data_IF_910427310192
#
_entry.id   IF_910427310192
#
_cell.length_a   1.000
_cell.length_b   1.000
_cell.length_c   1.000
_cell.angle_alpha   90.00
_cell.angle_beta   90.00
_cell.angle_gamma   90.00
#
_symmetry.space_group_name_H-M   'P 1'
#
loop_
_entity.id
_entity.type
_entity.pdbx_description
1 polymer ?
#
# COMPACT_ATOMS: atom_id res chain seq x y z
N UNK A 1 2.39 2.11 15.66
CA UNK A 1 2.08 1.99 14.27
C UNK A 1 1.48 2.89 13.93
N UNK A 2 0.55 2.54 12.42
CA UNK A 2 -0.33 4.03 12.02
C UNK A 2 -0.60 5.61 12.52
N UNK A 3 -1.35 5.00 14.09
CA UNK A 3 -1.93 5.52 15.00
C UNK A 3 -0.90 6.53 15.76
N UNK A 4 0.73 6.27 15.81
CA UNK A 4 1.57 6.30 16.91
C UNK A 4 3.06 6.83 16.42
N UNK A 5 3.10 6.54 15.13
CA UNK A 5 4.42 7.00 14.40
C UNK A 5 4.36 8.19 13.99
N UNK A 6 3.35 8.92 13.38
CA UNK A 6 3.14 10.30 13.57
C UNK A 6 1.83 10.86 13.73
N UNK A 7 1.85 11.76 14.16
CA UNK A 7 0.22 12.48 14.23
C UNK A 7 -0.75 12.40 12.89
N UNK A 8 -1.56 11.79 13.00
CA UNK A 8 -2.12 12.06 11.24
C UNK A 8 -3.46 12.54 11.91
N UNK A 9 -4.21 12.96 10.62
CA UNK A 9 -5.55 13.44 10.79
C UNK A 9 -6.55 12.12 10.63
N UNK A 10 -7.37 12.95 11.71
CA UNK A 10 -8.66 11.55 12.30
C UNK A 10 -9.28 10.89 11.23
N UNK A 11 -9.54 11.29 9.54
CA UNK A 11 -10.13 10.66 9.04
C UNK A 11 -9.31 9.50 8.03
N UNK A 12 -7.85 10.30 8.16
CA UNK A 12 -6.86 9.13 7.64
C UNK A 12 -6.91 7.85 8.31
N UNK A 13 -7.28 7.62 9.54
CA UNK A 13 -6.93 6.33 10.47
C UNK A 13 -8.10 6.36 10.31
N UNK A 14 -9.29 6.97 10.07
CA UNK A 14 -10.29 6.05 10.25
C UNK A 14 -10.46 5.25 8.41
N UNK A 15 -10.00 6.13 7.57
CA UNK A 15 -10.42 5.59 6.21
C UNK A 15 -9.18 4.17 6.17
N UNK A 16 -8.07 4.28 7.14
CA UNK A 16 -7.30 2.97 6.60
C UNK A 16 -8.03 1.68 7.94
N UNK A 17 -8.39 1.99 8.66
CA UNK A 17 -9.12 1.21 9.77
C UNK A 17 -10.53 0.59 9.46
N UNK A 18 -11.33 1.10 8.47
CA UNK A 18 -12.65 0.96 7.94
C UNK A 18 -12.18 -0.10 6.62
N UNK A 19 -11.05 0.19 5.83
CA UNK A 19 -10.54 -0.66 4.76
C UNK A 19 -10.08 -1.86 5.23
N UNK A 20 -9.20 -1.67 5.90
CA UNK A 20 -8.44 -3.27 6.46
C UNK A 20 -9.33 -4.06 6.96
N UNK A 21 -10.42 -3.46 7.67
CA UNK A 21 -11.60 -4.21 8.21
C UNK A 21 -12.33 -4.95 6.99
N UNK A 22 -12.98 -3.82 6.09
CA UNK A 22 -13.59 -4.26 4.88
C UNK A 22 -12.53 -5.57 4.32
N UNK A 23 -11.60 -5.40 3.57
CA UNK A 23 -10.77 -6.29 2.77
C UNK A 23 -10.92 -7.45 3.65
N UNK A 24 -10.26 -7.54 4.57
CA UNK A 24 -10.31 -8.77 5.52
C UNK A 24 -11.86 -9.60 5.30
N UNK A 25 -12.37 -8.90 5.63
CA UNK A 25 -14.59 -9.87 5.19
C UNK A 25 -14.46 -9.78 3.80
N UNK A 26 -14.00 -9.28 2.78
CA UNK A 26 -13.81 -9.72 1.28
C UNK A 26 -12.87 -10.84 1.04
N UNK A 27 -11.57 -10.73 1.99
CA UNK A 27 -10.84 -12.26 2.15
C UNK A 27 -11.63 -13.42 2.39
N UNK A 28 -12.19 -13.36 3.35
CA UNK A 28 -12.64 -13.95 3.94
C UNK A 28 -14.15 -14.63 3.55
N UNK A 29 -14.68 -13.87 2.92
CA UNK A 29 -16.01 -13.99 1.46
C UNK A 29 -15.33 -14.88 0.49
N UNK A 30 -13.96 -14.67 0.18
CA UNK A 30 -13.48 -15.67 -0.82
C UNK A 30 -12.97 -16.87 -0.49
N UNK A 31 -13.12 -17.39 0.74
CA UNK A 31 -12.74 -18.76 1.52
C UNK A 31 -11.67 -18.61 1.78
N UNK A 32 -10.75 -17.21 1.81
CA UNK A 32 -9.64 -17.19 2.81
C UNK A 32 -9.64 -16.66 4.29
N UNK A 33 -8.82 -17.85 4.83
CA UNK A 33 -8.59 -17.79 6.37
C UNK A 33 -7.81 -16.82 6.97
N UNK A 34 -9.04 -15.65 7.31
CA UNK A 34 -8.14 -14.45 7.67
C UNK A 34 -8.30 -14.22 9.60
N UNK A 35 -6.70 -13.81 9.68
CA UNK A 35 -6.70 -13.94 11.50
C UNK A 35 -6.85 -12.03 11.29
N UNK A 36 -7.06 -11.41 11.60
CA UNK A 36 -7.53 -10.16 11.98
C UNK A 36 -7.68 -9.68 13.97
N UNK A 37 -6.59 -8.90 13.73
CA UNK A 37 -5.94 -8.38 15.27
C UNK A 37 -6.80 -6.89 15.40
N UNK A 38 -7.54 -7.02 16.26
CA UNK A 38 -8.22 -5.43 16.68
C UNK A 38 -7.40 -4.69 17.52
N UNK A 39 -7.53 -3.53 17.05
CA UNK A 39 -6.24 -2.51 17.96
C UNK A 39 -6.75 -2.13 19.60
N UNK A 40 -7.90 -2.97 19.88
CA UNK A 40 -8.55 -3.04 21.75
C UNK A 40 -8.13 -3.93 21.77
N UNK A 41 -7.71 -5.38 20.93
CA UNK A 41 -7.75 -6.95 21.80
C UNK A 41 -5.74 -6.92 21.68
N UNK A 42 -4.86 -5.82 21.67
CA UNK A 42 -3.35 -5.74 21.36
C UNK A 42 -2.71 -5.11 22.57
N UNK A 43 -1.76 -5.43 23.50
CA UNK A 43 -0.94 -5.51 24.31
C UNK A 43 -0.38 -4.12 23.53
N UNK A 44 -0.32 -3.11 24.33
CA UNK A 44 -0.06 -1.54 24.03
C UNK A 44 1.67 -1.69 23.85
N UNK A 45 2.07 -2.32 24.84
CA UNK A 45 3.81 -2.50 24.62
C UNK A 45 4.45 -3.67 24.00
N UNK A 46 3.31 -4.09 22.96
CA UNK A 46 3.61 -4.92 21.91
C UNK A 46 3.75 -4.28 20.87
N UNK A 47 4.74 -4.22 20.00
CA UNK A 47 4.91 -4.37 18.70
C UNK A 47 4.05 -5.41 17.62
N UNK A 48 4.42 -4.81 16.36
CA UNK A 48 3.36 -5.56 15.56
C UNK A 48 4.23 -6.90 14.97
N UNK A 49 5.47 -6.89 15.07
CA UNK A 49 6.53 -7.76 14.74
C UNK A 49 6.59 -8.85 15.67
N UNK A 50 6.61 -8.43 16.96
CA UNK A 50 6.12 -9.34 18.13
C UNK A 50 4.99 -10.06 18.41
N UNK A 51 3.96 -9.39 18.29
CA UNK A 51 2.47 -9.82 17.73
C UNK A 51 2.40 -10.79 16.74
N UNK A 52 2.93 -10.90 15.59
CA UNK A 52 3.32 -11.73 14.75
C UNK A 52 3.90 -13.08 14.90
N UNK A 53 5.45 -12.46 15.45
CA UNK A 53 5.94 -13.90 15.65
C UNK A 53 5.35 -14.78 16.90
N UNK A 54 4.74 -14.17 17.86
CA UNK A 54 3.69 -14.83 18.78
C UNK A 54 2.80 -15.20 18.20
N UNK A 55 1.94 -14.85 17.24
CA UNK A 55 1.08 -15.94 16.42
C UNK A 55 1.63 -16.96 15.58
N UNK A 56 2.64 -16.51 14.57
CA UNK A 56 3.14 -17.81 13.66
C UNK A 56 3.72 -18.96 14.78
N UNK A 57 4.29 -18.92 16.07
CA UNK A 57 4.57 -19.64 17.40
C UNK A 57 3.22 -20.38 17.40
N UNK A 58 2.59 -19.57 18.14
CA UNK A 58 1.23 -20.22 18.53
C UNK A 58 0.72 -21.52 17.13
N UNK A 59 0.33 -20.89 16.24
CA UNK A 59 -0.41 -21.42 14.69
C UNK A 59 0.96 -22.94 14.74
N UNK A 60 2.25 -22.57 14.58
CA UNK A 60 3.30 -23.89 14.15
C UNK A 60 3.65 -23.39 12.98
N UNK A 61 3.69 -22.14 12.20
CA UNK A 61 3.42 -21.74 10.50
C UNK A 61 5.08 -21.77 10.58
N UNK A 62 5.65 -22.51 9.46
CA UNK A 62 6.82 -23.57 8.90
C UNK A 62 7.65 -22.42 8.20
N UNK A 63 6.60 -21.38 7.55
CA UNK A 63 7.50 -20.28 6.40
C UNK A 63 6.16 -19.42 6.48
N UNK A 64 6.18 -18.09 6.21
CA UNK A 64 6.20 -16.87 6.41
C UNK A 64 6.01 -16.11 5.18
N UNK A 65 5.25 -15.95 4.11
CA UNK A 65 5.06 -15.46 3.03
C UNK A 65 4.93 -14.09 3.16
N UNK A 66 5.51 -13.52 2.65
CA UNK A 66 5.22 -11.74 2.66
C UNK A 66 5.59 -10.70 1.29
N UNK A 67 4.77 -9.92 1.37
CA UNK A 67 5.33 -9.44 -0.02
C UNK A 67 5.94 -8.00 0.26
N UNK A 68 7.17 -7.33 -0.63
CA UNK A 68 8.21 -6.66 -0.67
C UNK A 68 7.63 -5.27 0.30
N UNK A 69 7.89 -5.07 1.64
CA UNK A 69 7.52 -3.67 2.51
C UNK A 69 8.37 -2.53 1.88
N UNK A 70 7.72 -1.45 1.61
CA UNK A 70 8.11 -0.80 0.48
C UNK A 70 8.35 0.37 1.02
N UNK A 71 7.99 0.39 3.02
CA UNK A 71 8.99 1.32 4.20
C UNK A 71 9.99 1.02 4.52
N UNK A 72 10.89 1.53 4.22
CA UNK A 72 12.72 0.82 4.48
C UNK A 72 12.45 0.59 6.29
N UNK A 73 11.93 2.07 6.66
CA UNK A 73 12.41 2.50 8.05
C UNK A 73 11.09 1.61 8.73
N UNK A 74 10.14 0.64 8.54
CA UNK A 74 9.47 -0.46 8.75
C UNK A 74 10.17 -1.57 8.70
N UNK A 75 10.26 -1.72 7.25
CA UNK A 75 11.36 -3.63 6.52
C UNK A 75 12.37 -3.55 7.96
N UNK A 76 13.25 -3.00 7.65
CA UNK A 76 14.38 -3.56 8.29
C UNK A 76 14.03 -3.90 10.02
N UNK A 77 14.17 -3.35 10.93
CA UNK A 77 13.46 -3.14 11.94
C UNK A 77 12.37 -4.36 12.33
N UNK A 78 11.36 -4.38 11.13
CA UNK A 78 10.67 -5.87 11.03
C UNK A 78 11.34 -7.25 10.66
N UNK A 79 12.26 -6.87 9.63
CA UNK A 79 12.86 -8.64 9.42
C UNK A 79 13.75 -8.88 10.11
N UNK A 80 15.02 -7.68 10.69
CA UNK A 80 15.48 -7.83 12.25
C UNK A 80 14.71 -9.12 13.45
N UNK A 81 13.07 -8.75 13.80
CA UNK A 81 12.42 -9.36 14.59
C UNK A 81 12.07 -10.77 14.21
N UNK A 82 12.01 -10.84 12.91
CA UNK A 82 11.72 -12.67 12.55
C UNK A 82 13.21 -13.27 12.32
N UNK A 83 14.25 -12.72 11.89
CA UNK A 83 14.87 -13.26 12.18
C UNK A 83 15.68 -13.73 13.43
N UNK A 84 15.81 -13.05 14.70
CA UNK A 84 16.10 -13.00 15.56
C UNK A 84 14.92 -14.11 16.35
N UNK A 85 13.98 -13.89 15.89
CA UNK A 85 12.57 -14.88 16.21
C UNK A 85 12.78 -16.44 15.94
N UNK A 86 13.87 -16.25 14.60
CA UNK A 86 14.16 -18.04 13.93
C UNK A 86 13.12 -18.21 13.08
N UNK A 87 12.48 -17.16 12.75
CA UNK A 87 11.02 -17.64 11.48
C UNK A 87 11.41 -17.09 10.34
N UNK A 88 11.52 -18.51 9.80
CA UNK A 88 11.56 -18.66 8.24
C UNK A 88 11.28 -17.76 7.50
N UNK A 89 11.33 -16.73 6.34
CA UNK A 89 9.93 -16.21 5.69
C UNK A 89 11.00 -16.36 3.97
N UNK A 90 10.27 -16.25 3.13
CA UNK A 90 9.97 -15.57 2.16
C UNK A 90 9.46 -14.23 1.19
N UNK A 91 10.00 -13.47 0.56
CA UNK A 91 9.83 -12.16 -0.03
C UNK A 91 9.14 -12.75 -1.93
N UNK A 92 8.11 -11.96 -1.47
CA UNK A 92 7.39 -12.01 -2.65
C UNK A 92 7.33 -10.65 -3.49
N UNK A 93 7.16 -10.23 -4.93
CA UNK A 93 7.17 -8.89 -5.22
C UNK A 93 6.21 -7.83 -5.06
N UNK A 94 6.36 -6.92 -4.74
CA UNK A 94 4.77 -6.17 -3.81
C UNK A 94 3.66 -5.89 -5.22
N UNK A 95 2.34 -6.28 -4.87
CA UNK A 95 1.67 -5.95 -5.95
C UNK A 95 0.94 -4.22 -6.00
N UNK A 96 1.40 -3.86 -5.03
CA UNK A 96 1.34 -2.38 -4.71
C UNK A 96 1.94 -1.65 -6.14
N UNK A 97 2.80 -2.03 -6.73
CA UNK A 97 3.69 -1.38 -7.67
C UNK A 97 3.74 -2.19 -9.11
N UNK A 98 3.88 -1.59 -10.38
CA UNK A 98 3.89 -2.34 -11.84
C UNK A 98 5.32 -2.63 -11.86
N UNK A 99 6.63 -1.67 -11.44
CA UNK A 99 7.86 -2.22 -11.42
C UNK A 99 8.07 -3.02 -9.80
N UNK A 100 8.82 -4.21 -9.86
CA UNK A 100 9.46 -4.42 -8.94
C UNK A 100 11.06 -4.05 -8.40
N UNK A 101 11.62 -3.82 -7.15
CA UNK A 101 12.84 -3.79 -6.97
C UNK A 101 13.92 -3.85 -7.89
N UNK A 102 13.67 -4.44 -8.83
CA UNK A 102 15.07 -5.96 -9.63
C UNK A 102 14.41 -5.01 -10.50
N UNK A 103 13.57 -4.66 -10.89
CA UNK A 103 13.08 -4.11 -12.49
C UNK A 103 13.82 -2.50 -11.93
N UNK A 104 13.17 -1.84 -11.29
CA UNK A 104 14.16 -0.44 -11.05
C UNK A 104 15.65 -0.45 -10.79
N UNK A 105 16.13 -1.54 -10.30
CA UNK A 105 17.86 -1.87 -10.45
C UNK A 105 18.15 -2.13 -11.25
N UNK A 106 17.58 -3.11 -12.39
CA UNK A 106 18.23 -3.10 -13.72
C UNK A 106 18.02 -2.12 -14.74
N UNK A 107 16.62 -1.29 -14.41
CA UNK A 107 16.87 0.00 -15.37
C UNK A 107 18.26 1.10 -14.99
N UNK A 108 18.32 1.02 -13.51
CA UNK A 108 19.25 2.05 -13.04
C UNK A 108 20.47 1.21 -13.33
N UNK A 109 20.69 0.30 -13.46
CA UNK A 109 22.29 -0.01 -13.96
C UNK A 109 23.01 0.32 -14.62
N UNK A 110 24.16 1.13 -14.42
CA UNK A 110 25.36 1.67 -15.61
C UNK A 110 24.66 2.98 -15.85
N UNK A 111 23.41 3.63 -15.37
CA UNK A 111 23.08 5.28 -15.93
C UNK A 111 24.04 5.99 -14.47
N UNK A 112 24.57 6.78 -15.48
CA UNK A 112 25.40 7.80 -14.72
C UNK A 112 24.31 9.24 -14.18
N UNK A 113 23.56 9.04 -14.61
CA UNK A 113 22.17 10.04 -13.92
C UNK A 113 20.86 9.25 -14.00
N UNK A 114 20.13 9.09 -12.82
CA UNK A 114 18.71 8.79 -13.29
C UNK A 114 17.97 9.86 -13.14
N UNK A 115 16.74 9.70 -14.95
CA UNK A 115 16.01 10.69 -14.60
C UNK A 115 14.53 10.15 -14.68
N UNK A 116 13.70 10.42 -13.90
CA UNK A 116 12.46 10.24 -13.57
C UNK A 116 11.73 10.26 -15.39
N UNK A 117 11.54 10.87 -15.84
CA UNK A 117 10.94 10.70 -17.42
C UNK A 117 11.56 9.57 -17.86
N UNK A 118 12.84 9.04 -18.12
CA UNK A 118 13.31 8.07 -18.70
C UNK A 118 12.68 6.54 -18.30
N UNK A 119 12.77 6.88 -16.79
CA UNK A 119 12.04 5.55 -16.35
C UNK A 119 10.21 5.38 -16.63
N UNK A 120 9.58 6.56 -16.53
CA UNK A 120 8.25 6.50 -16.89
C UNK A 120 8.28 6.14 -18.14
N UNK A 121 8.80 6.73 -19.31
CA UNK A 121 9.24 6.16 -21.16
C UNK A 121 9.44 4.31 -20.84
N UNK A 122 10.11 4.48 -19.74
CA UNK A 122 10.59 2.62 -20.52
C UNK A 122 9.56 1.89 -19.44
N UNK A 123 8.65 2.26 -18.44
CA UNK A 123 7.49 1.55 -18.23
C UNK A 123 6.13 1.73 -18.94
N UNK A 124 6.24 2.74 -19.59
CA UNK A 124 5.19 2.58 -20.86
C UNK A 124 5.18 1.63 -21.79
N UNK A 125 6.53 1.31 -22.18
CA UNK A 125 6.70 0.23 -23.11
C UNK A 125 7.01 -0.97 -22.92
N UNK A 126 7.53 -1.26 -21.45
CA UNK A 126 7.58 -2.28 -20.79
C UNK A 126 6.09 -3.11 -20.56
N UNK A 127 5.14 -2.18 -20.51
CA UNK A 127 3.74 -2.45 -19.71
C UNK A 127 2.93 -2.27 -21.11
N UNK A 128 3.38 -1.56 -22.31
CA UNK A 128 2.52 -1.69 -23.47
C UNK A 128 1.69 -0.12 -23.31
N UNK A 129 1.66 0.68 -22.25
CA UNK A 129 1.07 1.14 -21.98
C UNK A 129 0.30 3.08 -23.01
N UNK A 130 -0.83 3.21 -23.35
CA UNK A 130 -0.81 4.11 -24.01
C UNK A 130 -0.07 4.25 -25.55
N UNK A 131 0.14 3.55 -26.12
CA UNK A 131 0.93 3.24 -27.29
C UNK A 131 0.55 2.53 -28.29
N UNK A 132 1.09 3.54 -29.63
CA UNK A 132 0.35 2.71 -31.04
C UNK A 132 1.09 1.51 -31.21
N UNK A 133 0.80 1.01 -32.46
CA UNK A 133 1.44 0.02 -33.13
C UNK A 133 3.00 0.26 -33.21
N UNK A 134 3.05 1.45 -33.71
CA UNK A 134 4.39 1.64 -33.78
C UNK A 134 5.72 1.88 -32.30
N UNK A 135 4.88 1.73 -31.38
CA UNK A 135 5.60 2.13 -30.02
C UNK A 135 5.52 3.43 -29.71
N UNK A 136 4.61 4.13 -30.20
CA UNK A 136 5.01 5.73 -30.00
C UNK A 136 4.04 5.74 -29.21
N UNK A 137 3.84 6.97 -28.49
CA UNK A 137 3.09 7.24 -27.31
C UNK A 137 1.31 7.74 -28.19
N UNK A 138 0.49 7.65 -27.57
CA UNK A 138 -0.67 8.01 -28.18
C UNK A 138 -0.98 9.35 -27.81
N UNK A 139 -1.70 9.67 -28.80
CA UNK A 139 -1.26 11.62 -28.31
C UNK A 139 0.02 12.07 -29.09
N UNK A 140 1.37 11.61 -29.43
CA UNK A 140 2.28 12.28 -30.17
C UNK A 140 3.30 12.58 -28.55
N UNK A 141 2.89 12.92 -27.33
CA UNK A 141 3.67 13.16 -26.47
C UNK A 141 3.89 12.09 -25.67
N UNK A 142 5.05 11.94 -24.87
CA UNK A 142 5.67 10.97 -23.82
C UNK A 142 4.74 11.35 -22.26
N UNK A 143 4.32 12.77 -22.18
CA UNK A 143 4.25 13.44 -21.23
C UNK A 143 3.38 14.83 -21.47
N UNK A 144 2.25 15.00 -20.26
CA UNK A 144 1.63 16.19 -20.58
C UNK A 144 1.72 16.94 -19.34
N UNK A 145 2.49 16.51 -18.37
CA UNK A 145 3.00 17.03 -17.29
C UNK A 145 3.07 18.36 -16.92
N UNK A 146 3.36 19.10 -18.35
CA UNK A 146 3.17 20.65 -18.57
C UNK A 146 2.06 21.45 -18.54
N UNK A 147 0.74 20.56 -18.99
CA UNK A 147 -0.20 21.28 -18.51
C UNK A 147 -1.11 21.08 -17.31
N UNK A 148 -0.69 20.01 -16.39
CA UNK A 148 -1.32 19.91 -14.82
C UNK A 148 -1.49 21.38 -14.55
N UNK A 149 -0.87 22.49 -14.63
CA UNK A 149 -0.70 23.82 -13.51
C UNK A 149 -1.33 24.77 -14.61
N UNK A 150 -2.27 24.33 -15.65
CA UNK A 150 -3.33 25.31 -16.76
C UNK A 150 -4.73 25.22 -15.71
N UNK A 151 -5.48 26.33 -15.96
CA UNK A 151 -7.44 26.20 -15.79
C UNK A 151 -7.86 24.98 -16.23
N UNK A 152 -8.93 24.52 -15.65
CA UNK A 152 -9.73 23.31 -16.75
C UNK A 152 -10.48 24.27 -17.66
N UNK A 153 -10.44 24.02 -18.64
CA UNK A 153 -11.68 24.68 -19.52
C UNK A 153 -13.18 25.08 -19.11
N UNK A 154 -13.43 26.20 -19.51
CA UNK A 154 -15.15 26.43 -18.86
C UNK A 154 -16.13 25.29 -18.99
N UNK A 155 -15.91 24.99 -20.49
CA UNK A 155 -16.45 23.62 -20.96
C UNK A 155 -16.17 22.08 -20.93
N UNK A 156 -15.59 21.91 -19.69
CA UNK A 156 -14.69 20.27 -19.48
C UNK A 156 -15.79 19.79 -18.70
N UNK A 157 -16.67 18.61 -19.04
CA UNK A 157 -17.57 17.94 -18.44
C UNK A 157 -16.62 17.07 -17.44
N UNK A 158 -17.60 17.70 -16.02
CA UNK A 158 -16.60 16.90 -14.87
C UNK A 158 -17.75 15.66 -14.54
N UNK A 159 -16.79 14.56 -14.35
CA UNK A 159 -17.25 12.94 -14.35
C UNK A 159 -18.28 13.77 -13.02
N UNK A 160 -19.94 12.57 -12.72
CA UNK A 160 -20.09 12.66 -11.51
C UNK A 160 -19.24 11.86 -10.12
N UNK A 161 -19.33 11.84 -8.97
CA UNK A 161 -18.60 11.18 -8.14
C UNK A 161 -19.11 10.02 -8.12
N UNK A 162 -18.46 8.61 -8.18
CA UNK A 162 -19.10 8.03 -7.88
C UNK A 162 -19.36 7.58 -6.31
N UNK A 163 -20.60 6.86 -6.19
CA UNK A 163 -21.23 6.56 -4.85
C UNK A 163 -21.18 5.40 -4.88
N UNK A 164 -20.24 5.10 -3.21
CA UNK A 164 -20.19 3.97 -2.43
C UNK A 164 -21.35 3.56 -1.68
N UNK A 165 -21.05 2.39 -1.27
CA UNK A 165 -22.09 1.73 0.06
C UNK A 165 -21.08 1.90 1.11
N UNK A 166 -21.74 2.48 2.12
CA UNK A 166 -21.54 2.92 3.65
C UNK A 166 -21.50 1.51 4.37
N UNK A 167 -20.09 0.82 4.65
CA UNK A 167 -20.09 -0.47 5.43
C UNK A 167 -20.44 -0.44 6.91
N UNK A 168 -20.90 -1.26 7.71
CA UNK A 168 -21.27 -0.91 8.83
C UNK A 168 -19.85 -0.56 9.49
N UNK A 169 -18.69 -0.85 9.15
CA UNK A 169 -17.30 -0.47 9.97
C UNK A 169 -17.26 1.21 10.12
N UNK A 170 -17.81 1.65 9.29
CA UNK A 170 -18.00 3.70 9.09
C UNK A 170 -18.40 3.69 10.58
N UNK A 171 -19.74 3.29 10.89
CA UNK A 171 -20.43 3.86 12.04
C UNK A 171 -19.60 3.39 13.22
N UNK A 172 -18.79 2.30 13.54
CA UNK A 172 -18.12 1.84 14.44
C UNK A 172 -16.54 2.62 14.48
N UNK A 173 -16.23 2.47 13.39
CA UNK A 173 -14.87 3.46 13.66
C UNK A 173 -15.45 5.14 13.91
N UNK A 174 -16.60 5.21 12.85
CA UNK A 174 -16.57 7.06 13.70
C UNK A 174 -17.08 7.43 15.02
N UNK A 175 -17.26 6.70 15.65
CA UNK A 175 -17.52 6.64 17.43
C UNK A 175 -15.76 6.54 18.24
N UNK A 176 -15.11 5.72 17.82
CA UNK A 176 -13.59 5.62 18.11
C UNK A 176 -13.02 6.91 17.83
N UNK A 177 -13.58 8.17 16.29
CA UNK A 177 -12.63 9.24 16.61
C UNK A 177 -13.24 10.45 16.59
N UNK A 178 -14.32 10.62 17.22
CA UNK A 178 -15.28 11.27 18.06
C UNK A 178 -14.64 11.82 19.47
N UNK A 179 -14.13 10.46 20.62
CA UNK A 179 -13.68 10.52 21.56
C UNK A 179 -12.21 11.10 21.48
N UNK A 180 -11.27 10.69 20.33
CA UNK A 180 -9.79 10.73 20.34
C UNK A 180 -9.65 12.17 20.00
N UNK A 181 -10.73 13.23 20.05
CA UNK A 181 -10.35 14.55 19.19
C UNK A 181 -10.84 15.88 20.31
N UNK A 182 -11.30 15.03 21.68
CA UNK A 182 -11.46 16.65 22.58
C UNK A 182 -10.31 16.43 23.93
N UNK A 183 -8.97 15.79 23.48
CA UNK A 183 -8.22 16.30 24.43
C UNK A 183 -6.95 16.76 23.72
#
# INVERSE_FOLDING_TARGET
GLCTYVKHHKLKIYFFLCSMREYADELRTAGINVHYFKLSERDENQTYAELLCSFLREKKVANLNLFEIEDKSFELPFLKVLANAGITYSIMDSPMFMFSRKDFSDFHKGLKQFRMNSFYIFGRKKFNILLDNDQKPVGGKWSYDAENRKKIPTNTVIPELPKYKISAYHKSCLLYTSDAADD
#
